data_IF_296886588433
#
_entry.id   IF_296886588433
#
_cell.length_a   1.000
_cell.length_b   1.000
_cell.length_c   1.000
_cell.angle_alpha   90.00
_cell.angle_beta   90.00
_cell.angle_gamma   90.00
#
_symmetry.space_group_name_H-M   'P 1'
#
loop_
_entity.id
_entity.type
_entity.pdbx_description
1 polymer ?
#
# COMPACT_ATOMS: atom_id res chain seq x y z
N UNK A 1 -8.38 -10.72 -10.42
CA UNK A 1 -7.42 -9.79 -10.18
C UNK A 1 -7.57 -8.51 -11.51
N UNK A 2 -8.09 -7.06 -10.83
CA UNK A 2 -8.14 -6.06 -11.96
C UNK A 2 -6.66 -5.04 -12.27
N UNK A 3 -6.30 -4.73 -13.44
CA UNK A 3 -4.93 -4.47 -13.00
C UNK A 3 -4.84 -3.53 -14.66
N UNK A 4 -5.86 -3.87 -15.52
CA UNK A 4 -6.08 -2.84 -16.93
C UNK A 4 -6.72 -1.60 -16.21
N UNK A 5 -5.28 -0.19 -16.65
CA UNK A 5 -6.03 1.25 -16.25
C UNK A 5 -7.45 1.42 -16.40
N UNK A 6 -8.38 0.97 -17.49
CA UNK A 6 -9.35 1.32 -18.25
C UNK A 6 -10.90 1.12 -16.93
N UNK A 7 -10.31 -0.41 -16.50
CA UNK A 7 -10.86 -1.16 -16.29
C UNK A 7 -10.86 -0.42 -14.47
N UNK A 8 -10.20 -0.08 -14.25
CA UNK A 8 -9.50 0.40 -12.83
C UNK A 8 -10.43 1.61 -12.62
N UNK A 9 -10.72 2.42 -13.81
CA UNK A 9 -10.98 3.93 -13.51
C UNK A 9 -12.25 3.62 -13.63
N UNK A 10 -13.20 2.52 -14.18
CA UNK A 10 -14.25 2.67 -14.66
C UNK A 10 -14.97 1.68 -12.92
N UNK A 11 -13.95 1.06 -12.67
CA UNK A 11 -14.33 0.71 -11.48
C UNK A 11 -14.82 2.02 -10.36
N UNK A 12 -13.75 2.63 -10.14
CA UNK A 12 -13.26 4.02 -9.24
C UNK A 12 -14.32 4.50 -9.52
N UNK A 13 -14.83 4.87 -11.22
CA UNK A 13 -15.84 5.58 -11.15
C UNK A 13 -17.45 5.14 -10.55
N UNK A 14 -17.90 4.24 -10.90
CA UNK A 14 -18.93 3.51 -10.52
C UNK A 14 -18.88 3.52 -8.91
N UNK A 15 -17.75 3.98 -8.26
CA UNK A 15 -17.60 3.31 -6.91
C UNK A 15 -17.81 4.76 -5.74
N UNK A 16 -17.64 6.03 -6.92
CA UNK A 16 -17.27 7.41 -6.46
C UNK A 16 -18.66 8.26 -6.54
N UNK A 17 -19.66 7.73 -7.02
CA UNK A 17 -20.91 8.06 -6.85
C UNK A 17 -22.43 8.68 -5.45
N UNK A 18 -21.56 7.81 -4.47
CA UNK A 18 -22.26 8.62 -3.39
C UNK A 18 -21.04 8.97 -2.47
N UNK A 19 -21.74 10.19 -2.66
CA UNK A 19 -20.24 11.44 -1.84
C UNK A 19 -21.11 12.14 -0.86
N UNK A 20 -20.67 12.60 0.62
CA UNK A 20 -21.01 13.07 1.43
C UNK A 20 -21.03 14.48 1.37
N UNK A 21 -22.75 14.22 1.53
CA UNK A 21 -23.23 15.86 1.59
C UNK A 21 -22.42 16.57 2.97
N UNK A 22 -22.35 18.29 2.80
CA UNK A 22 -21.24 18.49 4.28
C UNK A 22 -22.63 17.99 5.07
N UNK A 23 -23.52 18.49 5.76
CA UNK A 23 -24.71 18.25 6.30
C UNK A 23 -24.32 16.81 6.98
N UNK A 24 -23.87 15.97 6.60
CA UNK A 24 -23.36 14.13 6.78
C UNK A 24 -22.21 14.13 6.85
N UNK A 25 -21.12 14.95 6.84
CA UNK A 25 -20.06 15.13 7.40
C UNK A 25 -19.88 16.14 8.44
N UNK A 26 -20.34 17.15 8.42
CA UNK A 26 -20.59 17.95 10.34
C UNK A 26 -21.51 16.79 10.80
N UNK A 27 -22.27 15.85 10.34
CA UNK A 27 -23.13 15.05 11.88
C UNK A 27 -22.63 13.64 11.77
N UNK A 28 -21.19 13.22 11.21
CA UNK A 28 -20.18 12.49 11.22
C UNK A 28 -19.12 12.66 11.98
N UNK A 29 -18.73 13.54 11.42
CA UNK A 29 -17.20 14.92 11.86
C UNK A 29 -17.93 15.80 12.84
N UNK A 30 -17.15 15.55 14.23
CA UNK A 30 -17.89 16.57 15.36
C UNK A 30 -17.23 17.79 14.93
N UNK A 31 -15.08 17.90 14.92
CA UNK A 31 -14.76 19.01 14.76
C UNK A 31 -14.82 19.47 12.60
N UNK A 32 -15.66 18.71 11.58
CA UNK A 32 -15.77 19.14 10.57
C UNK A 32 -15.75 20.73 10.25
N UNK A 33 -16.62 21.03 11.19
CA UNK A 33 -17.29 22.54 11.14
C UNK A 33 -16.25 24.01 10.99
N UNK A 34 -15.37 23.02 12.36
CA UNK A 34 -14.00 23.90 13.05
C UNK A 34 -12.81 24.11 12.22
N UNK A 35 -13.11 23.26 11.13
CA UNK A 35 -11.84 23.36 9.78
C UNK A 35 -11.96 23.27 8.75
N UNK A 36 -13.79 23.69 8.43
CA UNK A 36 -14.09 23.55 7.27
C UNK A 36 -15.58 24.93 7.41
N UNK A 37 -15.06 26.34 7.50
CA UNK A 37 -15.84 27.10 8.19
C UNK A 37 -16.80 27.47 6.98
N UNK A 38 -16.34 27.39 6.00
CA UNK A 38 -17.23 27.55 4.47
C UNK A 38 -17.12 26.81 3.34
N UNK A 39 -18.53 26.78 2.65
CA UNK A 39 -18.29 26.22 1.61
C UNK A 39 -17.64 25.63 0.62
N UNK A 40 -16.72 24.58 0.15
CA UNK A 40 -15.34 24.99 -0.48
C UNK A 40 -14.05 24.98 0.18
N UNK A 41 -14.17 25.32 1.66
CA UNK A 41 -12.83 26.04 2.22
C UNK A 41 -12.43 24.71 3.00
N UNK A 42 -10.76 24.65 3.33
CA UNK A 42 -10.67 23.67 4.31
C UNK A 42 -9.54 24.21 4.84
N UNK A 43 -9.42 24.97 6.61
CA UNK A 43 -8.74 25.78 6.80
C UNK A 43 -7.38 24.87 7.15
N UNK A 44 -6.42 25.00 6.46
CA UNK A 44 -4.89 24.30 6.89
C UNK A 44 -4.54 24.80 8.63
N UNK A 45 -4.96 25.89 9.04
CA UNK A 45 -4.36 25.89 10.17
C UNK A 45 -4.67 25.34 10.97
N UNK A 46 -5.94 25.84 10.84
CA UNK A 46 -7.31 24.84 11.71
C UNK A 46 -7.04 23.23 11.31
N UNK A 47 -6.81 22.68 10.72
CA UNK A 47 -6.61 21.43 10.44
C UNK A 47 -5.05 20.81 11.35
N UNK A 48 -4.09 21.87 10.99
CA UNK A 48 -2.80 21.61 11.93
C UNK A 48 -2.80 21.37 13.30
N UNK A 49 -3.82 22.79 13.50
CA UNK A 49 -4.12 22.59 15.21
C UNK A 49 -5.18 21.57 15.39
N UNK A 50 -5.81 21.06 14.87
CA UNK A 50 -6.44 19.59 15.17
C UNK A 50 -5.56 18.09 15.46
N UNK A 51 -4.84 18.45 14.43
CA UNK A 51 -3.32 17.43 14.15
C UNK A 51 -2.72 17.94 15.27
N UNK A 52 -2.28 18.64 16.05
CA UNK A 52 -1.29 18.99 17.50
C UNK A 52 -2.53 18.53 18.33
N UNK A 53 -3.76 18.30 18.35
CA UNK A 53 -4.44 17.99 19.78
C UNK A 53 -4.88 17.26 19.84
N UNK A 54 -5.16 16.35 18.65
CA UNK A 54 -5.44 14.93 18.34
C UNK A 54 -5.77 14.31 16.50
N UNK A 55 -4.74 14.09 16.01
CA UNK A 55 -4.00 13.62 15.46
C UNK A 55 -4.96 12.71 14.50
N UNK A 56 -5.66 11.41 15.01
CA UNK A 56 -6.62 10.99 14.80
C UNK A 56 -7.96 11.34 14.71
N UNK A 57 -8.37 12.40 14.85
CA UNK A 57 -9.48 12.61 14.50
C UNK A 57 -9.17 14.02 13.37
N UNK A 58 -8.05 14.96 13.37
CA UNK A 58 -7.92 15.44 11.63
C UNK A 58 -7.57 14.35 10.78
N UNK A 59 -7.06 13.03 11.04
CA UNK A 59 -6.57 12.36 9.94
C UNK A 59 -8.59 11.71 9.49
N UNK A 60 -9.55 11.50 10.28
CA UNK A 60 -10.56 11.21 10.43
C UNK A 60 -11.30 12.33 9.05
N UNK A 61 -11.26 13.67 9.90
CA UNK A 61 -11.92 14.54 9.44
C UNK A 61 -11.76 14.67 7.67
N UNK A 62 -10.16 14.50 7.61
CA UNK A 62 -9.46 14.86 6.11
C UNK A 62 -10.45 13.36 5.30
N UNK A 63 -10.02 12.43 6.11
CA UNK A 63 -9.93 11.40 5.14
C UNK A 63 -11.74 11.32 4.70
N UNK A 64 -12.50 11.67 5.73
CA UNK A 64 -14.40 12.18 5.14
C UNK A 64 -14.40 13.02 3.93
N UNK A 65 -13.58 14.49 4.09
CA UNK A 65 -13.95 15.81 3.23
C UNK A 65 -13.25 15.37 2.01
N UNK A 66 -11.94 14.55 1.83
CA UNK A 66 -11.59 13.45 0.86
C UNK A 66 -12.86 12.69 0.03
N UNK A 67 -14.00 12.87 0.66
CA UNK A 67 -15.24 12.05 -0.27
C UNK A 67 -16.39 13.15 -0.26
N UNK A 68 -16.12 14.30 0.66
CA UNK A 68 -17.17 15.24 -0.37
C UNK A 68 -17.49 15.68 -1.37
N UNK A 69 -19.28 15.68 -1.41
CA UNK A 69 -19.81 16.61 -2.70
C UNK A 69 -19.00 17.27 -3.25
N UNK A 70 -18.84 18.34 -2.90
CA UNK A 70 -18.05 19.34 -2.89
C UNK A 70 -16.32 19.30 -3.68
N UNK A 71 -16.09 19.27 -4.96
CA UNK A 71 -14.88 19.38 -5.67
C UNK A 71 -13.91 19.85 -4.90
N UNK A 72 -13.66 21.09 -4.72
CA UNK A 72 -12.96 22.54 -4.02
C UNK A 72 -12.08 21.61 -2.50
N UNK A 73 -13.23 21.38 -1.66
CA UNK A 73 -13.31 21.01 -0.59
C UNK A 73 -12.84 19.45 -0.50
N UNK A 74 -13.12 18.97 -1.52
CA UNK A 74 -12.19 17.16 -1.86
C UNK A 74 -10.96 17.49 -2.58
N UNK A 75 -10.06 18.50 -3.28
CA UNK A 75 -9.66 18.57 -3.29
C UNK A 75 -8.48 18.89 -2.36
N UNK A 76 -8.59 19.87 -1.41
CA UNK A 76 -7.78 20.37 -0.69
C UNK A 76 -8.10 19.39 0.52
N UNK A 77 -8.88 18.64 0.79
CA UNK A 77 -8.53 17.57 1.94
C UNK A 77 -7.63 16.82 1.18
N UNK A 78 -7.97 16.10 0.08
CA UNK A 78 -6.36 15.15 -0.51
C UNK A 78 -5.21 16.07 -0.50
N UNK A 79 -5.01 16.88 -0.65
CA UNK A 79 -3.75 17.81 -0.69
C UNK A 79 -2.92 18.00 0.91
N UNK A 80 -3.68 18.49 1.54
CA UNK A 80 -3.31 18.48 2.99
C UNK A 80 -3.41 16.72 3.70
N UNK A 81 -4.10 15.57 3.36
CA UNK A 81 -3.67 14.45 3.76
C UNK A 81 -2.17 13.74 2.79
N UNK A 82 -2.19 14.37 2.23
CA UNK A 82 -0.60 13.92 1.69
C UNK A 82 0.22 14.72 1.98
N UNK A 83 0.25 15.75 2.36
CA UNK A 83 1.58 16.90 3.04
C UNK A 83 1.14 16.78 4.66
N UNK A 84 0.37 15.88 5.27
CA UNK A 84 -0.09 15.70 6.73
C UNK A 84 1.86 15.14 7.49
N UNK A 85 2.49 15.72 8.27
CA UNK A 85 3.76 15.31 8.72
C UNK A 85 3.44 14.57 9.71
N UNK A 86 3.70 13.12 8.70
CA UNK A 86 3.78 11.78 9.15
C UNK A 86 4.85 11.44 10.32
N UNK A 87 5.16 12.05 11.23
CA UNK A 87 6.54 11.63 12.12
C UNK A 87 7.80 12.67 11.04
N UNK A 88 8.66 11.99 12.58
CA UNK A 88 9.70 12.88 12.22
C UNK A 88 10.74 12.16 10.92
N UNK A 89 11.49 13.05 9.96
CA UNK A 89 12.76 12.51 9.04
C UNK A 89 13.54 11.70 9.71
N UNK A 90 13.54 10.69 8.57
CA UNK A 90 14.84 9.58 8.86
C UNK A 90 15.82 10.14 9.33
N UNK A 91 16.36 9.90 10.79
CA UNK A 91 17.27 10.12 11.31
C UNK A 91 18.55 8.74 11.16
N UNK A 92 19.32 8.68 10.25
CA UNK A 92 20.31 8.26 9.79
C UNK A 92 21.28 8.47 9.21
N UNK A 93 22.63 7.81 8.63
CA UNK A 93 23.57 7.93 7.99
C UNK A 93 23.47 8.21 6.48
N UNK A 94 23.51 9.45 5.86
CA UNK A 94 23.12 9.77 4.59
C UNK A 94 23.68 8.65 3.44
N UNK A 95 23.12 7.53 2.95
CA UNK A 95 23.58 6.28 2.60
C UNK A 95 23.66 6.64 0.68
N UNK A 96 24.98 6.22 0.43
CA UNK A 96 25.73 6.68 -0.83
C UNK A 96 24.49 6.34 -2.31
N UNK A 97 24.13 7.25 -2.92
CA UNK A 97 23.36 7.19 -3.90
C UNK A 97 24.79 6.71 -4.86
N UNK A 98 24.16 5.19 -5.31
CA UNK A 98 24.68 5.26 -6.20
C UNK A 98 25.36 3.01 -6.31
N UNK A 99 25.34 2.02 -5.59
CA UNK A 99 25.91 0.86 -5.64
C UNK A 99 24.85 0.10 -6.16
N UNK A 100 24.29 0.23 -7.85
CA UNK A 100 23.54 -0.11 -8.42
C UNK A 100 24.31 -1.90 -8.00
N UNK A 101 23.40 -3.13 -7.94
CA UNK A 101 24.27 -4.43 -8.01
C UNK A 101 23.95 -5.14 -8.74
N UNK A 102 24.64 -6.15 -9.48
CA UNK A 102 24.13 -6.69 -10.94
C UNK A 102 23.73 -7.84 -10.29
N UNK A 103 22.81 -8.44 -10.73
CA UNK A 103 22.03 -9.18 -10.14
C UNK A 103 21.56 -10.29 -11.48
N UNK A 104 21.57 -11.91 -11.43
CA UNK A 104 20.73 -13.03 -12.41
C UNK A 104 19.20 -12.70 -11.91
N UNK A 105 18.66 -12.79 -13.37
CA UNK A 105 17.45 -13.53 -12.87
C UNK A 105 16.42 -13.43 -14.79
N UNK A 106 15.66 -14.67 -14.08
CA UNK A 106 14.47 -14.98 -15.45
C UNK A 106 13.97 -13.75 -16.02
N UNK A 107 14.24 -13.06 -17.00
CA UNK A 107 13.35 -11.98 -17.33
C UNK A 107 13.29 -12.51 -18.95
N UNK A 108 11.82 -12.42 -20.12
CA UNK A 108 12.54 -12.29 -21.49
C UNK A 108 12.75 -10.90 -22.49
N UNK A 109 12.97 -9.95 -21.49
CA UNK A 109 13.29 -8.38 -21.73
C UNK A 109 14.98 -7.92 -21.31
N UNK A 110 15.76 -8.64 -20.92
CA UNK A 110 17.16 -8.55 -20.03
C UNK A 110 17.75 -8.56 -21.07
N UNK A 111 18.61 -7.01 -21.24
CA UNK A 111 19.73 -7.02 -22.39
C UNK A 111 20.75 -8.26 -22.18
N UNK A 112 21.06 -8.52 -21.31
CA UNK A 112 22.55 -9.30 -21.16
C UNK A 112 22.12 -10.94 -20.31
N UNK A 113 22.63 -12.01 -21.22
CA UNK A 113 22.21 -13.01 -20.32
C UNK A 113 23.28 -13.87 -19.60
N UNK A 114 22.75 -14.52 -18.45
CA UNK A 114 23.83 -15.60 -17.87
C UNK A 114 23.79 -16.61 -18.14
N UNK A 115 24.57 -16.69 -19.03
CA UNK A 115 25.02 -18.07 -19.49
C UNK A 115 25.12 -19.36 -18.19
N UNK A 116 26.27 -18.71 -17.07
CA UNK A 116 26.09 -19.94 -15.65
C UNK A 116 24.76 -20.43 -15.93
N UNK A 117 23.86 -19.31 -15.39
CA UNK A 117 22.81 -19.52 -14.66
C UNK A 117 21.59 -20.05 -15.80
N UNK A 118 21.62 -19.74 -16.92
CA UNK A 118 20.62 -20.23 -17.58
C UNK A 118 21.17 -21.80 -18.25
N UNK A 119 22.63 -22.56 -18.29
CA UNK A 119 23.05 -23.52 -18.26
C UNK A 119 22.46 -24.49 -17.24
N UNK A 120 23.21 -23.94 -16.08
CA UNK A 120 22.50 -24.37 -14.84
C UNK A 120 20.65 -25.22 -14.44
N UNK A 121 20.27 -23.90 -14.94
CA UNK A 121 18.36 -23.96 -15.33
C UNK A 121 17.92 -24.75 -16.02
N UNK A 122 18.76 -25.39 -17.13
CA UNK A 122 18.24 -25.86 -18.34
C UNK A 122 19.00 -27.61 -17.93
N UNK A 123 20.30 -27.99 -17.49
CA UNK A 123 20.49 -29.01 -17.06
C UNK A 123 20.71 -29.94 -18.50
N UNK A 124 20.33 -31.00 -18.15
CA UNK A 124 20.25 -32.36 -19.44
C UNK A 124 18.98 -31.62 -20.47
N UNK A 125 18.28 -31.34 -20.33
CA UNK A 125 16.78 -30.71 -21.06
C UNK A 125 17.55 -30.39 -22.67
N UNK A 126 16.76 -31.04 -23.76
CA UNK A 126 17.30 -31.37 -24.83
C UNK A 126 16.70 -29.74 -25.41
N UNK A 127 15.90 -29.49 -25.11
CA UNK A 127 14.96 -28.50 -25.77
C UNK A 127 15.36 -27.21 -24.62
N UNK A 128 15.69 -25.45 -25.48
CA UNK A 128 15.25 -24.78 -24.90
C UNK A 128 13.73 -24.29 -24.66
N UNK A 129 13.79 -23.79 -23.31
CA UNK A 129 12.71 -23.18 -22.95
C UNK A 129 12.69 -21.86 -22.80
N UNK A 130 11.78 -20.64 -22.70
CA UNK A 130 11.81 -18.87 -22.10
C UNK A 130 12.16 -19.38 -20.76
N UNK A 131 11.72 -20.18 -19.95
CA UNK A 131 11.71 -20.46 -18.27
C UNK A 131 13.21 -20.62 -18.25
N UNK A 132 14.22 -21.24 -19.27
CA UNK A 132 15.51 -21.89 -19.23
C UNK A 132 16.09 -20.45 -18.43
N UNK A 133 16.19 -19.00 -19.55
CA UNK A 133 16.27 -18.12 -19.81
C UNK A 133 16.59 -16.85 -18.68
N UNK A 134 17.76 -17.10 -18.17
CA UNK A 134 18.59 -16.38 -17.32
C UNK A 134 19.13 -14.66 -17.41
N UNK A 135 18.54 -13.66 -17.48
CA UNK A 135 19.59 -12.52 -17.62
C UNK A 135 19.80 -11.47 -16.54
N UNK A 136 21.33 -10.86 -16.95
CA UNK A 136 21.61 -10.45 -15.97
C UNK A 136 21.19 -8.73 -15.81
N UNK A 137 20.87 -8.09 -14.64
CA UNK A 137 20.54 -6.72 -14.82
C UNK A 137 21.11 -6.13 -13.73
N UNK A 138 21.46 -4.41 -14.06
CA UNK A 138 21.72 -3.92 -12.82
C UNK A 138 20.66 -3.68 -11.78
N UNK A 139 20.55 -3.84 -10.41
CA UNK A 139 19.58 -3.35 -9.60
C UNK A 139 19.88 -2.19 -8.48
N UNK A 140 19.13 -1.82 -8.53
CA UNK A 140 19.01 -0.11 -7.71
C UNK A 140 19.09 -0.73 -5.95
N UNK A 141 19.81 -0.18 -4.53
CA UNK A 141 19.83 0.04 -3.88
C UNK A 141 18.81 0.23 -3.25
N UNK A 142 17.66 0.61 -4.17
CA UNK A 142 16.51 0.97 -3.80
C UNK A 142 15.81 -0.13 -3.04
N UNK A 143 14.37 0.20 -2.66
CA UNK A 143 13.18 -0.75 -1.83
C UNK A 143 12.10 -0.51 -3.14
N UNK A 144 11.47 -2.02 -3.07
CA UNK A 144 10.60 -2.14 -4.00
C UNK A 144 9.04 -2.40 -2.80
N UNK A 145 8.36 -1.62 -2.38
CA UNK A 145 6.70 -1.99 -1.91
C UNK A 145 5.57 -2.24 -2.58
N UNK A 146 4.84 -3.17 -2.45
CA UNK A 146 3.92 -2.86 -2.15
C UNK A 146 2.77 -3.04 -1.30
N UNK A 147 2.00 -2.34 -1.32
CA UNK A 147 1.21 -1.76 0.09
C UNK A 147 -0.19 -2.53 -0.35
N UNK A 148 -0.20 -3.62 0.32
CA UNK A 148 -2.20 -3.96 0.12
C UNK A 148 -2.84 -3.49 1.46
N UNK A 149 -4.18 -3.15 0.95
CA UNK A 149 -5.04 -2.37 1.94
C UNK A 149 -5.92 -2.94 1.87
N UNK A 150 -6.58 -3.93 2.96
CA UNK A 150 -8.06 -4.79 3.14
C UNK A 150 -9.11 -3.66 3.09
N UNK A 151 -9.87 -3.84 2.20
CA UNK A 151 -11.50 -2.98 1.82
C UNK A 151 -12.47 -4.20 1.84
N UNK A 152 -12.24 -5.33 2.83
CA UNK A 152 -13.49 -6.10 2.90
C UNK A 152 -14.47 -5.27 3.90
N UNK A 153 -13.80 -4.29 4.92
CA UNK A 153 -15.35 -3.60 5.67
C UNK A 153 -15.36 -2.26 4.47
N UNK A 154 -16.55 -1.67 4.99
CA UNK A 154 -16.92 -0.18 4.69
C UNK A 154 -15.71 0.79 5.20
N UNK A 155 -14.49 1.22 4.25
CA UNK A 155 -13.46 1.62 3.80
C UNK A 155 -14.07 3.41 4.15
N UNK A 156 -14.17 3.70 5.41
CA UNK A 156 -15.15 4.84 5.65
C UNK A 156 -14.28 5.09 7.09
N UNK A 157 -14.17 6.05 7.92
CA UNK A 157 -14.03 6.82 8.94
C UNK A 157 -12.19 6.33 9.40
N UNK A 158 -12.01 5.68 10.48
CA UNK A 158 -11.14 5.18 10.97
C UNK A 158 -10.15 4.66 10.10
N UNK A 159 -10.36 3.63 9.20
CA UNK A 159 -10.03 2.63 8.14
C UNK A 159 -9.68 3.31 6.63
N UNK A 160 -10.28 4.26 6.54
CA UNK A 160 -9.93 5.33 5.10
C UNK A 160 -8.78 5.79 5.62
N UNK A 161 -8.97 6.63 7.26
CA UNK A 161 -7.32 7.42 7.62
C UNK A 161 -6.14 6.66 8.05
N UNK A 162 -6.41 5.46 8.12
CA UNK A 162 -5.78 4.60 8.47
C UNK A 162 -4.95 4.15 7.50
N UNK A 163 -5.58 3.90 6.60
CA UNK A 163 -5.05 3.47 5.11
C UNK A 163 -4.01 4.58 4.43
N UNK A 164 -4.80 6.19 3.91
CA UNK A 164 -4.32 7.51 3.59
C UNK A 164 -2.84 7.80 4.62
N UNK A 165 -2.91 7.33 5.86
CA UNK A 165 -2.27 7.79 6.53
C UNK A 165 -0.51 6.44 6.47
N UNK A 166 -1.02 5.26 6.55
CA UNK A 166 0.01 4.56 5.90
C UNK A 166 0.55 4.64 4.75
N UNK A 167 -0.12 5.29 4.00
CA UNK A 167 0.50 5.36 2.45
C UNK A 167 1.05 6.56 2.22
N UNK A 168 0.47 7.74 2.89
CA UNK A 168 1.38 8.99 3.15
C UNK A 168 2.78 8.74 3.91
N UNK A 169 2.65 7.75 5.23
CA UNK A 169 4.43 7.55 5.67
C UNK A 169 5.03 6.82 5.16
N UNK A 170 4.49 5.77 3.88
CA UNK A 170 5.11 4.56 3.06
C UNK A 170 6.32 5.86 2.46
N UNK A 171 5.30 6.67 1.67
CA UNK A 171 5.95 7.52 0.41
C UNK A 171 6.58 8.66 0.77
N UNK A 172 6.59 9.48 1.98
CA UNK A 172 7.63 9.96 3.09
C UNK A 172 8.55 9.67 3.40
N UNK A 173 8.85 8.03 3.33
CA UNK A 173 10.22 7.31 3.13
C UNK A 173 10.81 6.93 2.79
N UNK A 174 9.92 6.54 1.48
CA UNK A 174 10.73 6.39 0.12
C UNK A 174 11.71 7.29 -0.70
N UNK A 175 12.95 7.12 -0.88
CA UNK A 175 13.96 7.51 -1.50
C UNK A 175 13.57 7.72 -2.80
N UNK A 176 14.22 8.84 -3.48
CA UNK A 176 14.23 8.99 -5.33
C UNK A 176 14.99 7.42 -5.99
N UNK A 177 14.04 6.76 -6.54
CA UNK A 177 14.24 5.30 -6.82
C UNK A 177 13.59 4.43 -6.66
N UNK A 178 13.17 4.31 -5.39
CA UNK A 178 12.16 3.43 -4.30
C UNK A 178 10.93 3.24 -5.38
N UNK A 179 10.52 1.86 -5.00
CA UNK A 179 9.47 1.78 -6.34
C UNK A 179 8.03 1.52 -5.40
N UNK A 180 6.82 1.70 -5.63
CA UNK A 180 5.50 1.52 -5.08
C UNK A 180 4.78 1.01 -5.61
N UNK A 181 3.97 -0.18 -5.33
CA UNK A 181 2.64 -0.25 -5.99
C UNK A 181 1.68 0.04 -4.66
N UNK A 182 0.18 0.26 -4.98
CA UNK A 182 -0.55 -0.20 -3.76
C UNK A 182 -1.50 -1.29 -4.77
N UNK A 183 -2.55 -2.18 -3.94
CA UNK A 183 -3.45 -2.34 -4.35
C UNK A 183 -4.45 -2.80 -3.33
N UNK A 184 -5.47 -2.51 -2.82
CA UNK A 184 -6.75 -2.76 -2.33
C UNK A 184 -7.49 -3.72 -3.05
N UNK A 185 -7.59 -5.00 -1.60
CA UNK A 185 -8.53 -6.17 -1.87
C UNK A 185 -9.27 -6.24 -0.82
N UNK A 186 -10.49 -7.11 -1.55
CA UNK A 186 -11.43 -7.70 -0.56
C UNK A 186 -11.92 -9.07 -1.58
N UNK A 187 -12.75 -9.54 -1.97
CA UNK A 187 -13.11 -10.14 -3.17
C UNK A 187 -12.30 -10.61 -4.68
N UNK A 188 -11.75 -9.06 -4.92
CA UNK A 188 -11.14 -8.46 -5.78
C UNK A 188 -9.92 -7.82 -5.46
N UNK A 189 -8.66 -8.28 -6.11
CA UNK A 189 -7.66 -7.67 -6.00
C UNK A 189 -7.61 -6.30 -6.93
N UNK A 190 -7.58 -4.95 -6.86
CA UNK A 190 -7.47 -3.91 -7.45
C UNK A 190 -5.99 -3.40 -7.83
N UNK A 191 -5.51 -3.10 -8.64
CA UNK A 191 -3.90 -2.19 -8.58
C UNK A 191 -4.10 -0.86 -8.81
N UNK A 192 -4.31 -0.23 -7.79
CA UNK A 192 -4.62 1.51 -7.72
C UNK A 192 -3.59 1.62 -8.23
N UNK A 193 -2.27 1.46 -7.97
CA UNK A 193 -0.99 2.44 -8.38
C UNK A 193 -0.36 1.04 -8.63
N UNK A 194 0.33 0.50 -10.08
CA UNK A 194 1.36 0.00 -10.45
C UNK A 194 2.36 0.71 -9.66
N UNK A 195 3.18 -0.85 -9.94
CA UNK A 195 4.59 -1.27 -8.90
C UNK A 195 5.59 0.15 -10.53
N UNK A 196 5.61 1.42 -9.79
CA UNK A 196 6.50 2.52 -10.20
C UNK A 196 7.63 3.54 -8.97
N UNK A 197 8.75 3.70 -9.41
CA UNK A 197 9.51 4.83 -8.87
C UNK A 197 9.02 6.41 -9.08
N UNK A 198 7.82 6.69 -9.65
CA UNK A 198 7.47 7.94 -8.92
C UNK A 198 6.17 7.85 -8.07
N UNK A 199 6.22 8.42 -6.92
CA UNK A 199 5.63 8.21 -5.93
C UNK A 199 4.70 9.23 -5.83
N UNK A 200 3.55 9.64 -7.15
CA UNK A 200 2.33 10.46 -7.04
C UNK A 200 1.39 9.77 -5.60
N UNK A 201 1.31 10.22 -4.42
CA UNK A 201 0.88 10.02 -3.00
C UNK A 201 -0.63 10.63 -3.55
N UNK A 202 -1.07 11.62 -4.19
CA UNK A 202 -1.68 12.30 -4.65
C UNK A 202 -3.08 11.01 -5.33
N UNK A 203 -2.28 10.16 -6.38
CA UNK A 203 -3.46 9.61 -6.56
C UNK A 203 -3.40 8.30 -6.40
N UNK A 204 -2.53 7.78 -4.99
CA UNK A 204 -3.26 7.18 -4.03
C UNK A 204 -4.15 7.23 -3.24
N UNK A 205 -3.85 8.60 -2.90
CA UNK A 205 -5.13 8.87 -1.56
C UNK A 205 -6.62 9.21 -2.52
N UNK A 206 -5.86 9.82 -3.84
CA UNK A 206 -7.51 9.76 -4.63
C UNK A 206 -8.31 8.70 -4.76
N UNK A 207 -7.25 7.52 -5.11
CA UNK A 207 -8.23 6.46 -5.71
C UNK A 207 -8.51 5.33 -4.35
N UNK A 208 -7.59 5.60 -3.33
CA UNK A 208 -8.24 5.26 -1.65
C UNK A 208 -9.84 5.56 -1.88
N UNK A 209 -9.48 7.29 -1.50
CA UNK A 209 -10.67 7.66 -1.70
C UNK A 209 -12.21 7.55 -2.19
N UNK A 210 -11.93 6.94 -3.29
CA UNK A 210 -12.62 6.56 -4.42
C UNK A 210 -13.33 4.97 -4.60
N UNK A 211 -12.27 4.10 -3.90
CA UNK A 211 -12.96 2.56 -3.32
C UNK A 211 -14.06 2.65 -2.53
N UNK A 212 -15.18 1.64 -2.28
CA UNK A 212 -15.85 0.86 -1.94
C UNK A 212 -15.06 -0.67 -1.28
N UNK A 213 -15.58 -1.07 -0.19
CA UNK A 213 -15.29 -2.64 0.10
C UNK A 213 -16.47 -3.47 -0.77
N UNK A 214 -16.31 -4.58 -0.54
CA UNK A 214 -17.04 -5.91 -0.53
C UNK A 214 -17.46 -6.79 -0.13
N UNK A 215 -16.94 -6.68 1.20
CA UNK A 215 -18.24 -7.47 2.20
C UNK A 215 -17.10 -8.48 2.62
N UNK A 216 -16.02 -9.11 1.55
CA UNK A 216 -15.46 -10.67 2.11
C UNK A 216 -13.81 -9.83 1.67
N UNK A 217 -13.15 -11.03 2.32
CA UNK A 217 -11.20 -11.04 2.42
C UNK A 217 -11.15 -11.90 1.95
N UNK A 218 -10.30 -11.36 0.46
CA UNK A 218 -9.31 -12.73 -0.24
C UNK A 218 -7.72 -12.10 -0.08
N UNK A 219 -7.11 -12.86 0.81
CA UNK A 219 -5.84 -12.50 1.22
C UNK A 219 -4.79 -13.56 0.25
N UNK A 220 -5.12 -14.81 -0.41
CA UNK A 220 -4.61 -15.38 -1.31
C UNK A 220 -4.60 -14.74 -2.20
N UNK A 221 -5.78 -14.12 -3.20
CA UNK A 221 -5.27 -12.86 -4.28
C UNK A 221 -4.74 -11.62 -4.22
N UNK A 222 -4.64 -11.09 -2.91
CA UNK A 222 -3.73 -10.20 -2.80
C UNK A 222 -2.27 -10.48 -2.93
N UNK A 223 -2.55 -11.29 -2.19
CA UNK A 223 -0.79 -11.62 -2.09
C UNK A 223 -0.28 -12.53 -3.45
N UNK A 224 -1.08 -13.22 -4.24
CA UNK A 224 -0.39 -13.34 -5.48
C UNK A 224 -0.65 -12.11 -6.51
N UNK A 225 -1.09 -11.40 -6.38
CA UNK A 225 -1.25 -9.86 -6.64
C UNK A 225 -0.27 -9.21 -6.96
N UNK A 226 0.11 -9.44 -5.40
CA UNK A 226 1.61 -8.46 -4.60
C UNK A 226 2.87 -9.14 -5.06
N UNK A 227 3.01 -10.75 -5.41
CA UNK A 227 4.07 -11.52 -5.82
C UNK A 227 4.04 -10.96 -7.38
N UNK A 228 2.88 -10.77 -8.40
CA UNK A 228 3.01 -10.40 -9.97
C UNK A 228 3.48 -9.15 -9.72
N UNK A 229 3.33 -7.87 -8.59
CA UNK A 229 4.15 -6.52 -9.25
C UNK A 229 5.31 -6.31 -8.68
N UNK A 230 5.54 -7.38 -7.57
CA UNK A 230 7.46 -7.59 -7.15
C UNK A 230 8.08 -8.09 -7.87
N UNK A 231 7.55 -9.00 -9.00
CA UNK A 231 8.03 -9.82 -9.93
C UNK A 231 8.19 -8.92 -11.28
N UNK A 232 8.23 -7.42 -11.62
CA UNK A 232 8.65 -6.55 -12.08
C UNK A 232 9.51 -5.89 -11.09
N UNK A 233 9.91 -5.74 -10.19
CA UNK A 233 10.91 -4.75 -9.51
C UNK A 233 11.73 -4.91 -9.59
N UNK A 234 12.61 -3.66 -10.17
CA UNK A 234 14.42 -3.69 -9.71
C UNK A 234 14.95 -2.83 -8.45
N UNK A 235 14.15 -2.75 -7.64
CA UNK A 235 14.86 -2.98 -6.19
C UNK A 235 15.20 -4.55 -5.60
N UNK A 236 16.40 -4.66 -5.60
CA UNK A 236 16.76 -6.12 -4.71
C UNK A 236 15.94 -5.91 -3.18
N UNK A 237 15.85 -4.96 -2.41
CA UNK A 237 14.83 -5.08 -0.78
C UNK A 237 13.44 -5.11 -1.79
N UNK A 238 12.85 -6.29 -0.78
CA UNK A 238 11.57 -6.44 -1.53
C UNK A 238 10.33 -6.73 -0.37
N UNK A 239 9.55 -5.91 -0.23
CA UNK A 239 8.69 -5.71 0.69
C UNK A 239 7.19 -5.75 0.31
N UNK A 240 6.41 -6.39 1.22
CA UNK A 240 4.93 -6.45 1.03
C UNK A 240 4.49 -6.00 2.16
N UNK A 241 3.61 -4.66 2.60
CA UNK A 241 2.99 -4.45 3.75
C UNK A 241 1.63 -4.62 3.51
N UNK A 242 0.95 -5.26 4.60
CA UNK A 242 -0.67 -5.67 4.51
C UNK A 242 -0.84 -4.90 5.59
N UNK A 243 -2.13 -4.43 5.36
CA UNK A 243 -3.02 -3.40 6.35
C UNK A 243 -3.93 -4.59 6.10
N UNK A 244 -4.35 -5.11 7.24
CA UNK A 244 -5.86 -6.13 7.10
C UNK A 244 -5.66 -6.54 8.78
N UNK A 245 -7.06 -6.96 9.00
CA UNK A 245 -6.81 -7.46 10.57
C UNK A 245 -6.93 -9.27 10.52
N UNK A 246 -6.67 -9.75 9.44
CA UNK A 246 -5.81 -11.20 8.89
C UNK A 246 -6.74 -12.10 9.10
N UNK A 247 -8.50 -11.71 8.85
CA UNK A 247 -9.24 -12.95 8.91
C UNK A 247 -9.54 -12.97 7.63
N UNK A 248 -9.03 -14.08 6.86
CA UNK A 248 -9.80 -14.44 5.70
C UNK A 248 -10.71 -14.76 5.26
N UNK A 249 -11.89 -14.39 4.87
CA UNK A 249 -13.14 -15.42 4.30
C UNK A 249 -13.14 -15.95 3.03
N UNK A 250 -12.94 -15.67 1.88
CA UNK A 250 -12.49 -16.55 0.79
C UNK A 250 -10.98 -16.63 0.77
N UNK A 251 -10.56 -17.13 1.14
CA UNK A 251 -8.92 -17.61 0.82
C UNK A 251 -8.98 -18.80 1.32
N UNK A 252 -8.65 -20.07 0.56
CA UNK A 252 -8.57 -21.75 0.64
C UNK A 252 -7.00 -21.91 1.95
N UNK A 253 -6.19 -21.25 1.06
CA UNK A 253 -4.47 -21.21 2.11
C UNK A 253 -4.22 -20.03 1.81
N UNK A 254 -4.50 -19.16 2.66
CA UNK A 254 -3.26 -17.81 2.86
C UNK A 254 -2.32 -17.65 3.10
N UNK A 255 -1.96 -18.87 4.21
CA UNK A 255 -0.49 -18.63 4.49
C UNK A 255 0.61 -20.18 3.91
N UNK A 256 -0.07 -20.76 2.58
CA UNK A 256 0.25 -21.04 1.63
C UNK A 256 0.86 -19.73 1.07
N UNK A 257 0.53 -19.09 0.32
CA UNK A 257 0.36 -18.16 -0.32
C UNK A 257 1.44 -17.00 0.08
N UNK A 258 1.38 -16.67 1.27
CA UNK A 258 2.60 -16.11 1.90
C UNK A 258 4.01 -16.85 1.95
N UNK A 259 4.15 -18.15 1.91
CA UNK A 259 4.74 -18.73 1.79
C UNK A 259 5.67 -18.82 0.62
N UNK A 260 4.79 -18.84 -0.62
CA UNK A 260 5.32 -18.51 -2.18
C UNK A 260 5.92 -17.42 -2.09
N UNK A 261 5.79 -16.06 -1.09
CA UNK A 261 5.90 -14.81 -1.41
C UNK A 261 7.09 -14.95 -1.03
N UNK A 262 7.50 -15.78 0.18
CA UNK A 262 9.09 -15.87 0.84
C UNK A 262 9.89 -16.88 -0.36
N UNK A 263 9.61 -16.94 -1.44
CA UNK A 263 10.57 -17.67 -2.03
C UNK A 263 11.07 -16.61 -3.12
N UNK A 264 10.51 -15.36 -3.41
CA UNK A 264 10.30 -14.29 -4.24
C UNK A 264 11.23 -13.49 -3.42
N UNK A 265 12.87 -13.41 -3.19
CA UNK A 265 13.27 -12.70 -1.57
C UNK A 265 12.44 -11.50 -1.72
N UNK A 266 11.29 -11.46 -1.05
CA UNK A 266 9.98 -10.75 -0.61
C UNK A 266 10.15 -10.77 0.86
N UNK A 267 9.72 -9.96 1.39
CA UNK A 267 9.46 -10.13 3.41
C UNK A 267 8.03 -9.56 2.99
N UNK A 268 7.21 -10.61 3.96
CA UNK A 268 5.40 -10.29 4.16
C UNK A 268 5.64 -8.94 5.68
N UNK A 269 5.57 -7.60 5.81
CA UNK A 269 5.02 -7.21 6.85
C UNK A 269 3.58 -7.10 7.10
N UNK A 270 3.12 -6.79 7.83
CA UNK A 270 1.90 -7.15 8.22
C UNK A 270 1.30 -6.01 9.15
N UNK A 271 0.53 -4.89 9.42
CA UNK A 271 -0.05 -3.99 10.39
C UNK A 271 -1.23 -4.76 10.53
N UNK A 272 -1.16 -5.15 11.68
CA UNK A 272 -2.75 -5.76 12.22
C UNK A 272 -3.84 -4.67 12.78
N UNK A 273 -4.73 -4.51 12.24
CA UNK A 273 -5.46 -3.78 12.82
C UNK A 273 -6.56 -3.90 13.58
N UNK A 274 -6.56 -4.97 14.00
CA UNK A 274 -7.65 -5.88 15.28
C UNK A 274 -6.33 -5.99 16.23
N UNK A 275 -7.01 -5.92 17.61
CA UNK A 275 -6.48 -6.50 18.45
C UNK A 275 -6.80 -7.99 19.24
N UNK A 276 -7.93 -8.57 18.77
CA UNK A 276 -8.27 -9.77 18.92
C UNK A 276 -7.17 -10.72 18.96
N UNK A 277 -7.44 -11.59 20.05
CA UNK A 277 -6.40 -12.73 19.83
C UNK A 277 -6.60 -13.39 18.31
N UNK A 278 -8.02 -14.31 17.64
CA UNK A 278 -7.58 -14.72 16.56
C UNK A 278 -7.22 -13.78 15.35
N UNK A 279 -7.24 -12.70 15.39
CA UNK A 279 -6.73 -12.38 14.44
C UNK A 279 -5.20 -11.62 14.06
N UNK A 280 -5.03 -11.55 15.65
CA UNK A 280 -3.37 -11.50 16.04
C UNK A 280 -2.36 -12.93 15.80
N UNK A 281 -3.21 -13.64 15.73
CA UNK A 281 -2.62 -14.97 15.48
C UNK A 281 -2.40 -15.43 14.28
N UNK A 282 -3.36 -14.86 13.47
CA UNK A 282 -3.48 -14.73 11.63
C UNK A 282 -2.40 -14.39 11.22
N UNK A 283 -2.77 -12.96 11.62
CA UNK A 283 -1.55 -12.00 11.19
C UNK A 283 -0.15 -12.44 11.38
N UNK A 284 0.05 -12.86 12.88
CA UNK A 284 1.66 -13.64 13.17
C UNK A 284 2.36 -14.95 11.88
N UNK A 285 1.06 -15.79 11.77
CA UNK A 285 1.23 -17.06 11.05
C UNK A 285 1.69 -16.30 10.04
N UNK A 286 1.00 -15.46 9.15
CA UNK A 286 0.99 -14.63 7.67
C UNK A 286 2.56 -14.08 7.41
N UNK A 287 2.86 -13.46 8.49
CA UNK A 287 4.39 -12.63 8.66
C UNK A 287 5.22 -13.44 8.48
N UNK A 288 5.26 -14.62 9.48
CA UNK A 288 5.91 -15.70 9.82
C UNK A 288 6.33 -16.58 8.40
N UNK A 289 5.03 -16.71 7.74
CA UNK A 289 5.19 -17.39 6.49
C UNK A 289 6.13 -16.72 5.35
N UNK A 290 5.66 -15.47 5.37
CA UNK A 290 6.35 -14.77 4.53
C UNK A 290 7.51 -14.22 4.82
N UNK A 291 7.99 -14.56 6.15
CA UNK A 291 9.72 -14.24 6.41
C UNK A 291 9.94 -13.02 7.13
N UNK A 292 8.83 -12.44 7.31
CA UNK A 292 8.85 -10.92 8.13
C UNK A 292 8.38 -10.75 9.20
N UNK A 293 7.41 -9.39 9.81
CA UNK A 293 7.29 -9.14 10.83
C UNK A 293 5.92 -8.57 10.79
N UNK A 294 5.08 -8.76 12.32
CA UNK A 294 3.84 -7.75 12.48
C UNK A 294 4.06 -6.99 13.61
N UNK A 295 2.95 -5.84 13.32
CA UNK A 295 3.31 -4.56 14.22
C UNK A 295 1.64 -4.41 14.36
N UNK A 296 1.31 -3.69 15.18
CA UNK A 296 -0.19 -3.32 15.92
C UNK A 296 -0.24 -2.28 15.22
N UNK A 297 -1.31 -1.66 14.63
CA UNK A 297 -1.83 -0.54 14.07
C UNK A 297 -3.81 -0.50 14.35
N UNK A 298 -4.03 -0.02 15.39
CA UNK A 298 -5.28 0.17 15.86
C UNK A 298 -5.82 1.73 15.51
N UNK A 299 -5.01 2.88 15.31
CA UNK A 299 -5.13 3.81 15.10
C UNK A 299 -5.10 4.46 14.16
N UNK A 300 -5.53 5.57 13.40
CA UNK A 300 -4.93 6.30 12.25
C UNK A 300 -3.14 6.44 12.93
N UNK A 301 -3.18 7.32 13.81
CA UNK A 301 -1.93 7.97 14.00
C UNK A 301 -0.61 7.24 14.38
N UNK A 302 -1.16 5.75 14.95
CA UNK A 302 0.06 4.85 14.94
C UNK A 302 0.96 4.69 13.72
N UNK A 303 0.06 4.67 12.54
CA UNK A 303 1.14 4.65 10.95
C UNK A 303 2.43 4.76 10.97
N UNK A 304 2.48 6.09 11.06
CA UNK A 304 4.28 6.45 11.08
C UNK A 304 4.87 5.62 11.92
N UNK A 305 4.79 5.23 12.88
CA UNK A 305 5.59 4.50 14.06
C UNK A 305 4.89 3.12 13.60
N UNK A 306 4.62 2.40 13.50
CA UNK A 306 4.26 1.27 12.84
C UNK A 306 5.25 1.05 11.39
N UNK A 307 5.12 1.73 10.57
CA UNK A 307 5.67 1.38 9.41
C UNK A 307 7.05 1.82 9.53
N UNK A 308 7.57 2.65 10.20
CA UNK A 308 9.25 2.83 10.56
C UNK A 308 9.59 1.37 11.43
N UNK A 309 8.86 0.87 12.33
CA UNK A 309 9.03 0.02 13.47
C UNK A 309 9.80 -1.25 12.39
N UNK A 310 8.64 -1.78 10.85
CA UNK A 310 8.83 -2.65 10.23
C UNK A 310 9.40 -2.48 8.97
N UNK A 311 9.62 -1.12 8.49
CA UNK A 311 10.68 -0.85 7.22
C UNK A 311 12.07 -0.36 7.78
N UNK A 312 12.10 0.20 9.05
CA UNK A 312 13.19 0.79 9.52
C UNK A 312 14.65 -0.16 9.27
#
# INVERSE_FOLDING_TARGET
>A
MVSDPAEVEELLRSHGARRASRDQLSRSNPDFDAVSPQAGELDAAAVADLAARDPDAAARVLAAAARAFDPALRAAARTLAARLPVGTPRSGTPDRAGTSRMVTRQESTGSDIDLDATLAARGAEPHWRAEHLHTRGWRSTGRAVVLLVDASGSVAGDELATAVLTASALVQRMRPGDELAVVAFWSRAVVLRPLSADPRVDLVVDRLCDLRGGGTTDLELALRTAAAQLARARAADRQVLLLSDGLPTESPDPVGAASELARIPARLQVLALSAEEGARASCAALAAAGGGRVAALHRPSQAPSAVRELLG
#
